data_IF_006246618648
#
_entry.id   IF_006246618648
#
_cell.length_a   1.000
_cell.length_b   1.000
_cell.length_c   1.000
_cell.angle_alpha   90.00
_cell.angle_beta   90.00
_cell.angle_gamma   90.00
#
_symmetry.space_group_name_H-M   'P 1'
#
loop_
_entity.id
_entity.type
_entity.pdbx_description
1 polymer ?
#
# COMPACT_ATOMS: atom_id res chain seq x y z
N UNK A 1 -3.11 59.70 -5.56
CA UNK A 1 -3.46 58.21 -6.42
C UNK A 1 -2.78 57.14 -5.29
N UNK A 2 -3.52 57.53 -4.02
CA UNK A 2 -2.67 56.36 -3.32
C UNK A 2 -3.48 54.69 -3.17
N UNK A 3 -2.43 54.21 -3.61
CA UNK A 3 -2.53 52.64 -4.14
C UNK A 3 -2.63 51.68 -2.58
N UNK A 4 -3.36 51.38 -1.89
CA UNK A 4 -3.78 50.62 -1.21
C UNK A 4 -3.21 49.20 -1.69
N UNK A 5 -1.96 49.14 -1.27
CA UNK A 5 -1.50 47.32 -0.94
C UNK A 5 -2.19 47.13 0.06
N UNK A 6 -3.33 46.23 -0.27
CA UNK A 6 -3.81 45.13 1.30
C UNK A 6 -3.24 44.11 0.87
N UNK A 7 -2.20 44.11 1.52
CA UNK A 7 -1.67 42.10 1.64
C UNK A 7 -2.75 41.57 2.08
N UNK A 8 -3.39 39.90 0.89
CA UNK A 8 -4.19 38.85 1.76
C UNK A 8 -3.04 37.83 2.47
N UNK A 9 -3.41 38.10 3.54
CA UNK A 9 -3.05 37.13 4.41
C UNK A 9 -3.81 35.60 4.56
N UNK A 10 -3.49 35.10 3.53
CA UNK A 10 -3.33 33.58 3.06
C UNK A 10 -2.34 32.95 3.82
N UNK A 11 -2.91 31.72 4.33
CA UNK A 11 -1.88 30.59 4.90
C UNK A 11 -2.03 29.61 3.68
N UNK A 12 -0.37 29.77 2.90
CA UNK A 12 -0.02 29.25 1.97
C UNK A 12 0.97 27.75 1.77
N UNK A 13 0.62 27.60 3.14
CA UNK A 13 1.40 26.66 3.61
C UNK A 13 1.33 24.75 3.02
N UNK A 14 -0.79 24.90 2.55
CA UNK A 14 -0.92 23.37 1.59
C UNK A 14 -0.72 23.67 0.19
N UNK A 15 -0.84 24.50 -0.26
CA UNK A 15 -0.52 25.01 -1.77
C UNK A 15 -0.52 23.93 -2.70
N UNK A 16 0.48 23.56 -1.96
CA UNK A 16 1.38 22.33 -3.40
C UNK A 16 0.84 21.10 -2.49
N UNK A 17 0.22 20.63 -3.59
CA UNK A 17 -0.47 19.01 -3.52
C UNK A 17 0.49 17.88 -3.83
N UNK A 18 1.00 17.19 -2.49
CA UNK A 18 1.74 15.91 -2.87
C UNK A 18 0.82 14.63 -3.35
N UNK A 19 1.24 14.78 -4.94
CA UNK A 19 0.91 13.84 -5.70
C UNK A 19 1.50 13.62 -6.55
N UNK A 20 2.21 12.35 -7.19
CA UNK A 20 2.48 11.88 -8.01
C UNK A 20 2.23 12.25 -9.26
N UNK A 21 2.80 13.32 -10.43
CA UNK A 21 2.43 13.24 -11.80
C UNK A 21 3.13 12.27 -12.91
N UNK A 22 4.45 11.30 -12.66
CA UNK A 22 4.48 10.50 -13.45
C UNK A 22 5.39 9.38 -12.47
N UNK A 23 5.66 8.17 -13.50
CA UNK A 23 6.63 7.29 -12.37
C UNK A 23 7.60 7.48 -11.77
N UNK A 24 8.63 7.30 -10.61
CA UNK A 24 10.05 7.67 -10.62
C UNK A 24 11.19 6.82 -11.12
N UNK A 25 10.29 5.17 -11.65
CA UNK A 25 10.83 4.68 -12.57
C UNK A 25 10.88 5.04 -13.51
N UNK A 26 12.91 4.69 -14.18
CA UNK A 26 13.13 5.03 -15.67
C UNK A 26 13.20 3.57 -16.36
N UNK A 27 12.24 2.72 -16.09
CA UNK A 27 12.35 1.80 -16.88
C UNK A 27 10.99 1.90 -17.53
N UNK A 28 11.28 1.65 -19.50
CA UNK A 28 10.81 2.09 -20.54
C UNK A 28 9.65 1.04 -20.53
N UNK A 29 9.07 -0.08 -20.20
CA UNK A 29 7.75 -0.52 -20.36
C UNK A 29 7.08 -0.06 -19.30
N UNK A 30 7.12 0.59 -18.22
CA UNK A 30 6.47 1.47 -17.39
C UNK A 30 5.81 2.49 -18.10
N UNK A 31 7.00 3.06 -18.89
CA UNK A 31 6.72 4.82 -19.41
C UNK A 31 5.98 4.76 -20.47
N UNK A 32 6.26 3.35 -21.55
CA UNK A 32 5.16 3.02 -22.39
C UNK A 32 3.83 2.74 -22.21
N UNK A 33 3.61 1.81 -20.93
CA UNK A 33 2.15 1.45 -20.16
C UNK A 33 1.66 3.17 -19.68
N UNK A 34 2.23 3.92 -19.31
CA UNK A 34 1.70 5.25 -18.65
C UNK A 34 1.36 5.98 -19.91
N UNK A 35 2.29 5.94 -21.01
CA UNK A 35 1.77 6.94 -22.35
C UNK A 35 -0.05 6.50 -22.72
N UNK A 36 0.11 5.43 -22.84
CA UNK A 36 -1.09 4.63 -23.54
C UNK A 36 -2.57 4.93 -22.45
N UNK A 37 -1.90 4.74 -20.97
CA UNK A 37 -2.69 5.11 -20.32
C UNK A 37 -3.23 6.79 -19.74
N UNK A 38 -2.07 7.34 -20.04
CA UNK A 38 -2.61 8.93 -20.38
C UNK A 38 -2.71 9.50 -21.26
N UNK A 39 -2.83 8.62 -22.53
CA UNK A 39 -4.21 9.36 -23.61
C UNK A 39 -5.31 8.70 -23.21
N UNK A 40 -5.36 7.45 -23.10
CA UNK A 40 -7.07 6.65 -22.64
C UNK A 40 -7.75 7.24 -21.76
N UNK A 41 -7.07 7.94 -20.58
CA UNK A 41 -7.67 8.72 -18.86
C UNK A 41 -8.40 9.96 -19.77
N UNK A 42 -7.77 10.77 -20.94
CA UNK A 42 -7.77 12.32 -21.54
C UNK A 42 -9.30 11.53 -22.67
N UNK A 43 -9.06 10.65 -23.29
CA UNK A 43 -10.06 10.99 -24.07
C UNK A 43 -11.00 9.46 -23.60
N UNK A 44 -11.07 9.27 -23.25
CA UNK A 44 -12.49 8.62 -22.45
C UNK A 44 -12.76 8.69 -20.94
N UNK A 45 -13.54 8.80 -20.67
CA UNK A 45 -14.34 8.74 -19.11
C UNK A 45 -14.61 7.92 -18.72
N UNK A 46 -14.49 6.61 -18.68
CA UNK A 46 -14.20 5.93 -17.88
C UNK A 46 -13.50 5.84 -16.42
N UNK A 47 -14.04 5.98 -15.28
CA UNK A 47 -13.18 6.28 -14.11
C UNK A 47 -11.73 5.26 -14.04
N UNK A 48 -12.05 3.97 -14.56
CA UNK A 48 -11.00 2.64 -14.85
C UNK A 48 -9.71 3.48 -14.63
N UNK A 49 -9.66 4.08 -16.39
CA UNK A 49 -8.19 4.48 -16.69
C UNK A 49 -7.68 5.53 -15.48
N UNK A 50 -8.36 6.54 -15.29
CA UNK A 50 -8.23 7.27 -14.01
C UNK A 50 -7.37 6.53 -12.96
N UNK A 51 -7.82 5.68 -12.54
CA UNK A 51 -7.63 4.60 -11.63
C UNK A 51 -6.06 4.07 -11.75
N UNK A 52 -5.94 3.08 -12.75
CA UNK A 52 -4.90 2.68 -13.55
C UNK A 52 -3.80 3.58 -13.45
N UNK A 53 -3.63 5.04 -13.94
CA UNK A 53 -2.91 5.78 -14.58
C UNK A 53 -2.35 6.25 -12.85
N UNK A 54 -3.24 6.38 -12.11
CA UNK A 54 -2.87 6.69 -10.92
C UNK A 54 -1.99 5.54 -10.10
N UNK A 55 -2.56 4.41 -9.99
CA UNK A 55 -1.37 3.33 -9.79
C UNK A 55 -0.29 2.93 -10.02
N UNK A 56 -0.05 2.99 -11.48
CA UNK A 56 1.41 3.02 -12.19
C UNK A 56 2.06 4.02 -11.52
N UNK A 57 1.65 5.42 -11.06
CA UNK A 57 2.64 5.96 -10.45
C UNK A 57 3.32 5.65 -9.27
N UNK A 58 2.30 4.80 -8.16
CA UNK A 58 2.88 4.87 -7.18
C UNK A 58 3.85 3.54 -6.83
N UNK A 59 4.46 3.65 -6.00
CA UNK A 59 5.84 3.20 -5.41
C UNK A 59 5.66 1.92 -5.29
N UNK A 60 6.69 0.64 -5.12
CA UNK A 60 6.63 -0.73 -5.07
C UNK A 60 5.97 -0.91 -3.86
N UNK A 61 6.26 -0.11 -2.87
CA UNK A 61 6.00 -0.02 -1.44
C UNK A 61 4.59 -0.30 -1.18
N UNK A 62 3.86 0.67 -2.23
CA UNK A 62 2.12 1.30 -2.43
C UNK A 62 1.79 0.25 -3.39
N UNK A 63 2.59 -0.44 -3.58
CA UNK A 63 1.80 -1.64 -4.66
C UNK A 63 1.90 -2.53 -4.08
N UNK A 64 1.42 -3.39 -2.98
CA UNK A 64 1.56 -4.52 -2.43
C UNK A 64 1.52 -5.56 -2.95
N UNK A 65 1.78 -6.85 -3.41
CA UNK A 65 1.65 -8.35 -3.77
C UNK A 65 0.26 -8.77 -3.69
N UNK A 66 -0.44 -9.33 -4.51
CA UNK A 66 -1.58 -9.85 -4.41
C UNK A 66 -1.14 -11.27 -4.55
N UNK A 67 -1.80 -11.70 -3.27
CA UNK A 67 -1.77 -12.94 -3.14
C UNK A 67 -2.83 -13.91 -4.43
N UNK A 68 -2.24 -15.00 -4.35
CA UNK A 68 -3.48 -15.97 -5.59
C UNK A 68 -4.95 -16.17 -4.48
N UNK A 69 -4.69 -16.31 -3.27
CA UNK A 69 -6.29 -17.12 -2.48
C UNK A 69 -6.48 -15.85 -2.31
N UNK A 70 -6.48 -14.41 -2.20
CA UNK A 70 -7.16 -13.11 -1.53
C UNK A 70 -7.33 -12.84 -3.53
N UNK A 71 -7.12 -12.89 -4.68
CA UNK A 71 -7.93 -13.08 -5.52
C UNK A 71 -9.40 -13.99 -6.09
N UNK A 72 -8.82 -15.22 -5.93
CA UNK A 72 -9.66 -16.54 -5.76
C UNK A 72 -10.89 -15.79 -4.82
N UNK A 73 -10.77 -16.03 -3.52
CA UNK A 73 -11.96 -15.13 -2.27
C UNK A 73 -12.67 -14.04 -2.58
N UNK A 74 -11.63 -13.18 -3.70
CA UNK A 74 -12.79 -11.78 -4.58
C UNK A 74 -13.27 -11.93 -5.97
N UNK A 75 -13.19 -13.18 -6.45
CA UNK A 75 -13.94 -13.92 -7.53
C UNK A 75 -14.92 -14.58 -7.23
N UNK A 76 -14.74 -15.42 -6.17
CA UNK A 76 -15.89 -16.23 -5.67
C UNK A 76 -17.42 -15.66 -5.22
N UNK A 77 -17.36 -13.75 -4.74
CA UNK A 77 -18.45 -13.62 -4.88
C UNK A 77 -19.11 -13.20 -5.70
N UNK A 78 -20.23 -13.60 -5.31
CA UNK A 78 -21.77 -13.66 -6.25
C UNK A 78 -21.39 -12.25 -7.11
N UNK A 79 -21.84 -12.29 -8.41
CA UNK A 79 -22.30 -11.28 -9.11
C UNK A 79 -20.82 -11.31 -9.93
N UNK A 80 -19.67 -11.57 -10.05
CA UNK A 80 -18.14 -11.77 -10.81
C UNK A 80 -18.02 -12.80 -11.75
N UNK A 81 -18.49 -13.64 -11.96
CA UNK A 81 -18.06 -14.75 -12.87
C UNK A 81 -17.18 -14.39 -14.02
N UNK A 82 -18.25 -13.92 -14.44
CA UNK A 82 -17.75 -13.36 -15.82
C UNK A 82 -17.11 -11.97 -15.91
N UNK A 83 -16.19 -11.70 -14.50
CA UNK A 83 -15.53 -10.68 -14.87
C UNK A 83 -14.01 -10.80 -14.68
N UNK A 84 -12.83 -9.66 -15.57
CA UNK A 84 -11.57 -10.03 -15.71
C UNK A 84 -10.98 -9.10 -14.24
N UNK A 85 -10.46 -9.81 -13.51
CA UNK A 85 -9.60 -9.41 -12.37
C UNK A 85 -8.20 -8.85 -12.81
N UNK A 86 -8.05 -7.08 -12.51
CA UNK A 86 -6.98 -6.36 -12.88
C UNK A 86 -6.34 -6.11 -11.57
N UNK A 87 -5.15 -6.21 -11.68
CA UNK A 87 -4.01 -6.35 -10.73
C UNK A 87 -2.85 -5.08 -11.51
N UNK A 88 -2.82 -4.24 -10.32
CA UNK A 88 -1.32 -3.08 -11.14
C UNK A 88 -0.50 -3.79 -9.90
N UNK A 89 0.25 -4.48 -9.88
CA UNK A 89 1.10 -4.98 -9.22
C UNK A 89 1.96 -6.68 -9.27
N UNK A 90 2.71 -6.58 -8.65
CA UNK A 90 2.98 -8.48 -8.57
C UNK A 90 1.71 -9.10 -7.96
N UNK A 91 1.52 -10.61 -8.76
CA UNK A 91 0.82 -11.56 -8.16
C UNK A 91 1.75 -12.99 -7.61
N UNK A 92 1.53 -13.24 -6.39
CA UNK A 92 2.37 -13.65 -5.96
C UNK A 92 1.15 -15.54 -5.20
N UNK A 93 2.01 -16.32 -5.45
CA UNK A 93 2.12 -17.49 -4.87
C UNK A 93 1.89 -17.83 -3.18
N UNK A 94 1.11 -18.14 -2.49
CA UNK A 94 0.34 -17.91 -1.37
C UNK A 94 1.50 -17.22 -0.22
N UNK A 95 2.65 -15.82 -0.31
CA UNK A 95 3.29 -15.68 0.51
C UNK A 95 2.71 -14.95 2.23
N UNK A 96 2.44 -15.57 2.97
CA UNK A 96 1.89 -15.32 3.55
C UNK A 96 2.37 -14.84 5.38
N UNK A 97 3.61 -14.45 5.00
CA UNK A 97 4.92 -14.45 6.23
C UNK A 97 4.62 -12.82 6.46
N UNK A 98 5.33 -11.80 5.62
CA UNK A 98 4.91 -10.50 6.01
C UNK A 98 4.18 -9.86 6.55
N UNK A 99 2.70 -10.48 6.67
CA UNK A 99 1.69 -10.22 6.99
C UNK A 99 1.60 -10.46 8.74
N UNK A 100 2.28 -11.20 9.28
CA UNK A 100 2.45 -11.64 10.64
C UNK A 100 3.00 -11.11 11.31
N UNK A 101 3.98 -9.99 11.38
CA UNK A 101 4.54 -8.99 11.71
C UNK A 101 4.09 -7.54 11.74
N UNK A 102 2.63 -7.38 11.00
CA UNK A 102 1.84 -6.57 11.12
C UNK A 102 0.52 -6.44 11.73
N UNK A 103 0.22 -5.77 12.85
CA UNK A 103 -0.59 -5.41 13.75
C UNK A 103 -0.47 -4.36 14.82
N UNK A 104 -0.90 -4.84 16.08
CA UNK A 104 -0.88 -3.96 17.46
C UNK A 104 1.10 -4.73 17.49
N UNK A 105 1.82 -4.17 18.39
CA UNK A 105 3.21 -4.32 18.76
C UNK A 105 3.34 -5.82 19.59
N UNK A 106 3.97 -5.96 19.29
CA UNK A 106 4.57 -7.70 19.77
C UNK A 106 4.80 -7.27 21.39
N UNK A 107 3.77 -8.10 21.79
CA UNK A 107 4.28 -7.65 23.95
C UNK A 107 2.94 -7.07 24.02
N UNK A 108 1.98 -6.01 23.29
CA UNK A 108 0.75 -5.46 24.28
C UNK A 108 0.19 -6.63 24.59
N UNK A 109 -0.87 -6.49 25.50
CA UNK A 109 -2.02 -7.49 26.17
C UNK A 109 -2.69 -7.66 24.67
N UNK A 110 -2.66 -9.09 24.36
CA UNK A 110 -3.84 -10.04 23.32
C UNK A 110 -3.30 -9.33 21.69
N UNK A 111 -2.07 -9.14 21.95
CA UNK A 111 -1.09 -9.14 20.45
C UNK A 111 -0.69 -10.47 20.27
N UNK A 112 -1.21 -10.90 19.42
CA UNK A 112 -0.24 -12.63 18.02
C UNK A 112 0.52 -11.76 17.08
N UNK A 113 1.16 -10.45 16.99
CA UNK A 113 1.71 -9.99 16.31
C UNK A 113 3.65 -11.16 16.54
N UNK A 114 4.20 -11.57 15.23
CA UNK A 114 4.81 -12.15 15.12
C UNK A 114 6.44 -11.06 15.51
N UNK A 115 7.10 -10.97 16.55
CA UNK A 115 8.48 -10.42 16.40
C UNK A 115 9.42 -10.54 15.24
N UNK A 116 10.10 -9.41 15.06
CA UNK A 116 11.42 -9.41 14.28
C UNK A 116 12.55 -10.27 15.27
N UNK A 117 12.59 -11.47 15.15
CA UNK A 117 13.84 -12.20 16.16
C UNK A 117 14.73 -12.73 14.57
N UNK A 118 16.29 -12.43 14.86
CA UNK A 118 17.17 -12.95 14.23
C UNK A 118 17.38 -14.30 13.94
N UNK A 119 17.01 -15.31 14.98
CA UNK A 119 16.80 -16.58 15.14
C UNK A 119 16.01 -17.26 15.80
N UNK A 120 15.54 -18.33 15.50
CA UNK A 120 14.43 -19.09 16.32
C UNK A 120 14.89 -20.11 17.60
N UNK A 121 14.79 -19.80 18.88
CA UNK A 121 15.04 -21.01 19.64
C UNK A 121 14.75 -20.82 20.90
N UNK A 122 15.06 -21.17 22.07
CA UNK A 122 14.55 -21.35 23.62
C UNK A 122 14.95 -20.25 23.96
N UNK A 123 16.20 -19.71 23.27
CA UNK A 123 16.93 -18.52 23.86
C UNK A 123 16.77 -17.11 23.61
N UNK A 124 15.81 -17.27 22.13
CA UNK A 124 15.74 -15.90 21.88
C UNK A 124 14.13 -15.00 22.22
N UNK A 125 14.04 -14.30 22.79
CA UNK A 125 12.37 -13.75 23.11
C UNK A 125 11.76 -15.08 23.92
N UNK A 126 12.27 -15.46 24.52
CA UNK A 126 11.08 -16.57 25.20
C UNK A 126 10.71 -15.78 27.32
N UNK A 127 11.60 -15.25 27.20
CA UNK A 127 11.59 -15.33 28.55
C UNK A 127 10.78 -14.16 29.35
N UNK A 128 10.96 -12.97 29.74
CA UNK A 128 10.49 -11.96 30.40
C UNK A 128 9.15 -11.26 29.25
N UNK A 129 8.09 -11.10 29.62
CA UNK A 129 6.96 -10.63 28.83
C UNK A 129 6.15 -11.83 28.04
N UNK A 130 6.81 -13.17 28.07
CA UNK A 130 6.13 -13.92 27.43
C UNK A 130 5.80 -15.42 28.22
N UNK A 131 5.89 -15.15 29.66
CA UNK A 131 5.85 -16.45 30.60
C UNK A 131 5.71 -16.07 31.72
N UNK A 132 4.88 -16.17 32.40
CA UNK A 132 3.81 -15.91 33.95
C UNK A 132 5.66 -15.96 34.71
N UNK A 133 6.37 -16.81 35.13
CA UNK A 133 6.98 -17.41 35.88
C UNK A 133 8.65 -16.75 35.75
N UNK A 134 8.56 -15.45 34.82
CA UNK A 134 9.75 -14.44 34.18
C UNK A 134 9.56 -13.19 34.32
N UNK A 135 8.92 -12.61 35.59
CA UNK A 135 8.28 -11.22 35.82
C UNK A 135 7.16 -10.92 35.30
N UNK A 136 6.81 -11.20 33.85
CA UNK A 136 5.18 -10.82 33.67
C UNK A 136 5.27 -11.32 32.30
N UNK A 137 3.99 -11.62 32.31
CA UNK A 137 2.82 -12.34 30.72
C UNK A 137 2.02 -11.11 30.07
N UNK A 138 2.50 -10.58 29.36
CA UNK A 138 1.60 -10.13 28.46
C UNK A 138 0.41 -10.68 27.23
#
# INVERSE_FOLDING_TARGET
MILFICGVDIRHNKDRKVHRKEPKSQDIYLRLLVKLYRFLSRRSDAPFNKVILRRLFMSKTNRPPLALSRLIRQMKLQGRENLTAVVVGTITDDAREVYRHFGKAPGTPHSHTKPYVRSKGRKFERARGRRASRGYKN
#
